data_IF_331333878397
#
_entry.id   IF_331333878397
#
_cell.length_a   1.000
_cell.length_b   1.000
_cell.length_c   1.000
_cell.angle_alpha   90.00
_cell.angle_beta   90.00
_cell.angle_gamma   90.00
#
_symmetry.space_group_name_H-M   'P 1'
#
loop_
_entity.id
_entity.type
_entity.pdbx_description
1 polymer ?
#
# COMPACT_ATOMS: atom_id res chain seq x y z
N UNK A 1 -55.33 -19.41 6.37
CA UNK A 1 -54.20 -20.04 6.98
C UNK A 1 -52.90 -19.45 6.47
N UNK A 2 -52.54 -18.16 7.69
CA UNK A 2 -51.03 -17.83 7.30
C UNK A 2 -50.37 -17.96 7.78
N UNK A 3 -49.22 -18.51 6.76
CA UNK A 3 -48.37 -18.56 7.28
C UNK A 3 -47.22 -18.00 8.18
N UNK A 4 -47.17 -17.97 9.56
CA UNK A 4 -46.23 -16.91 10.02
C UNK A 4 -44.31 -17.03 9.45
N UNK A 5 -43.97 -16.12 9.03
CA UNK A 5 -42.35 -16.27 8.45
C UNK A 5 -42.31 -16.35 9.80
N UNK A 6 -41.60 -17.22 10.48
CA UNK A 6 -40.83 -17.55 11.96
C UNK A 6 -39.14 -16.25 11.34
N UNK A 7 -38.89 -15.34 11.66
CA UNK A 7 -38.05 -14.57 11.87
C UNK A 7 -37.14 -14.82 12.52
N UNK A 8 -35.90 -16.28 12.34
CA UNK A 8 -34.73 -16.82 12.58
C UNK A 8 -33.99 -15.88 13.02
N UNK A 9 -33.86 -15.43 14.79
CA UNK A 9 -33.12 -14.56 15.24
C UNK A 9 -31.63 -15.17 14.75
N UNK A 10 -30.39 -14.03 14.66
CA UNK A 10 -29.00 -14.09 14.05
C UNK A 10 -28.53 -15.06 14.93
N UNK A 11 -27.71 -15.90 14.46
CA UNK A 11 -26.80 -16.79 15.57
C UNK A 11 -25.94 -15.53 15.65
N UNK A 12 -24.86 -15.63 16.82
CA UNK A 12 -24.16 -15.04 17.12
C UNK A 12 -22.52 -15.77 16.46
N UNK A 13 -21.32 -15.29 16.42
CA UNK A 13 -19.96 -15.83 16.35
C UNK A 13 -19.89 -17.34 16.91
N UNK A 14 -20.22 -17.08 18.12
CA UNK A 14 -20.27 -18.08 19.08
C UNK A 14 -20.29 -19.10 19.18
N UNK A 15 -22.18 -18.97 18.44
CA UNK A 15 -23.06 -20.05 18.36
C UNK A 15 -22.63 -20.87 16.81
N UNK A 16 -21.77 -20.61 16.08
CA UNK A 16 -21.50 -21.34 15.01
C UNK A 16 -21.17 -22.57 15.19
N UNK A 17 -21.25 -23.79 14.23
CA UNK A 17 -20.07 -24.65 14.77
C UNK A 17 -19.09 -24.47 13.82
N UNK A 18 -17.75 -25.36 14.47
CA UNK A 18 -16.21 -25.71 13.94
C UNK A 18 -16.30 -25.85 12.90
N UNK A 19 -17.20 -26.50 12.45
CA UNK A 19 -17.06 -27.63 10.97
C UNK A 19 -17.76 -26.42 9.57
N UNK A 20 -18.79 -25.20 10.16
CA UNK A 20 -19.03 -24.59 9.71
C UNK A 20 -18.26 -23.40 9.28
N UNK A 21 -17.77 -23.23 10.12
CA UNK A 21 -16.29 -22.13 9.93
C UNK A 21 -15.24 -22.51 9.29
N UNK A 22 -15.02 -23.89 9.11
CA UNK A 22 -13.28 -24.13 8.83
C UNK A 22 -14.29 -24.72 7.16
N UNK A 23 -15.19 -25.16 7.01
CA UNK A 23 -15.54 -25.63 5.32
C UNK A 23 -16.16 -24.41 4.77
N UNK A 24 -16.28 -23.34 5.24
CA UNK A 24 -17.01 -22.31 4.63
C UNK A 24 -17.04 -21.11 4.43
N UNK A 25 -16.63 -20.95 6.07
CA UNK A 25 -15.56 -18.97 6.20
C UNK A 25 -14.65 -19.01 6.52
N UNK A 26 -13.70 -20.34 6.75
CA UNK A 26 -12.05 -19.93 6.67
C UNK A 26 -11.82 -19.97 4.96
N UNK A 27 -12.24 -20.82 4.06
CA UNK A 27 -11.32 -20.62 2.82
C UNK A 27 -12.07 -19.72 2.55
N UNK A 28 -13.08 -18.54 2.17
CA UNK A 28 -13.05 -17.34 2.10
C UNK A 28 -12.06 -16.30 2.48
N UNK A 29 -11.31 -16.01 3.85
CA UNK A 29 -10.61 -15.75 4.47
C UNK A 29 -9.37 -16.08 3.50
N UNK A 30 -8.56 -14.41 3.56
CA UNK A 30 -7.53 -13.90 3.36
C UNK A 30 -6.13 -14.42 4.45
N UNK A 31 -5.09 -14.80 4.12
CA UNK A 31 -4.21 -14.83 5.90
C UNK A 31 -4.24 -14.22 6.64
N UNK A 32 -4.02 -12.44 6.17
CA UNK A 32 -4.32 -11.77 7.25
C UNK A 32 -5.34 -11.79 7.92
N UNK A 33 -7.01 -12.15 7.16
CA UNK A 33 -7.76 -12.08 8.02
C UNK A 33 -7.96 -13.53 8.90
N UNK A 34 -7.67 -14.78 8.30
CA UNK A 34 -6.94 -15.48 9.99
C UNK A 34 -6.13 -15.21 10.78
N UNK A 35 -5.46 -14.05 10.47
CA UNK A 35 -4.40 -14.25 11.58
C UNK A 35 -4.80 -13.15 12.51
N UNK A 36 -5.57 -12.19 12.37
CA UNK A 36 -6.60 -11.36 12.98
C UNK A 36 -7.36 -12.11 13.57
N UNK A 37 -8.32 -13.29 13.19
CA UNK A 37 -9.03 -14.16 13.71
C UNK A 37 -8.28 -14.98 14.98
N UNK A 38 -6.75 -15.03 14.64
CA UNK A 38 -6.28 -16.34 15.92
C UNK A 38 -5.76 -15.31 17.19
N UNK A 39 -5.81 -13.80 17.12
CA UNK A 39 -5.39 -13.31 17.88
C UNK A 39 -6.84 -12.65 18.58
N UNK A 40 -7.89 -13.02 17.82
CA UNK A 40 -9.41 -12.07 19.23
C UNK A 40 -10.02 -13.00 19.85
N UNK A 41 -9.74 -14.34 19.99
CA UNK A 41 -10.19 -15.07 21.07
C UNK A 41 -9.61 -16.77 21.12
N UNK A 42 -9.74 -17.41 22.20
CA UNK A 42 -9.09 -18.60 22.16
C UNK A 42 -9.87 -20.04 21.07
N UNK A 43 -10.77 -19.74 21.18
CA UNK A 43 -11.54 -20.82 20.31
C UNK A 43 -11.27 -20.69 18.96
N UNK A 44 -11.36 -19.28 18.03
CA UNK A 44 -10.38 -18.73 16.59
C UNK A 44 -9.04 -19.12 16.88
N UNK A 45 -8.16 -19.11 17.40
CA UNK A 45 -6.91 -19.42 17.69
C UNK A 45 -7.12 -20.88 17.38
N UNK A 46 -7.61 -21.70 17.85
CA UNK A 46 -7.40 -23.07 18.07
C UNK A 46 -8.14 -23.80 16.70
N UNK A 47 -9.37 -22.67 16.16
CA UNK A 47 -9.45 -23.54 14.51
C UNK A 47 -8.49 -22.75 13.64
N UNK A 48 -8.14 -21.40 13.78
CA UNK A 48 -7.07 -21.32 12.69
C UNK A 48 -5.71 -22.02 12.66
N UNK A 49 -5.44 -22.75 13.69
CA UNK A 49 -4.29 -24.23 13.69
C UNK A 49 -4.61 -24.92 12.75
N UNK A 50 -6.04 -25.59 12.90
CA UNK A 50 -6.07 -26.31 12.03
C UNK A 50 -5.88 -25.78 10.45
N UNK A 51 -5.93 -24.65 9.93
CA UNK A 51 -5.80 -23.96 8.64
C UNK A 51 -4.50 -23.73 8.75
N UNK A 52 -3.68 -24.38 7.44
CA UNK A 52 -2.14 -24.24 7.58
C UNK A 52 -1.65 -22.89 7.17
N UNK A 53 -2.84 -22.14 6.75
CA UNK A 53 -2.40 -21.02 6.27
C UNK A 53 -2.40 -19.63 7.65
N UNK A 54 -2.86 -20.55 8.26
CA UNK A 54 -3.16 -19.79 9.53
C UNK A 54 -1.54 -19.42 10.29
N UNK A 55 -0.87 -19.99 10.24
CA UNK A 55 0.98 -20.02 10.68
C UNK A 55 1.42 -19.06 10.45
N UNK A 56 0.93 -18.46 9.21
CA UNK A 56 1.63 -17.15 8.12
C UNK A 56 1.47 -15.75 9.29
N UNK A 57 3.04 -15.33 9.42
CA UNK A 57 3.43 -14.48 9.78
C UNK A 57 2.47 -12.99 9.46
N UNK A 58 1.58 -12.13 10.05
CA UNK A 58 0.87 -11.30 9.66
C UNK A 58 1.58 -9.97 9.22
N UNK A 59 1.57 -9.82 8.32
CA UNK A 59 2.16 -8.68 7.76
C UNK A 59 1.56 -6.95 8.05
N UNK A 60 2.24 -6.08 8.67
CA UNK A 60 1.85 -4.99 8.75
C UNK A 60 1.02 -4.16 7.69
N UNK A 61 2.02 -4.34 6.27
CA UNK A 61 1.90 -3.69 5.49
C UNK A 61 -0.06 -3.94 5.19
N UNK A 62 -0.34 -4.78 5.55
CA UNK A 62 -1.72 -4.52 5.27
C UNK A 62 -3.00 -4.34 5.92
N UNK A 63 -2.15 -3.56 7.10
CA UNK A 63 -3.32 -2.70 8.01
C UNK A 63 -2.59 -1.25 7.85
N UNK A 64 -2.06 -0.46 6.71
CA UNK A 64 -2.11 0.47 6.57
C UNK A 64 -2.84 1.71 5.71
N UNK A 65 -4.07 0.85 5.84
CA UNK A 65 -5.30 2.15 5.61
C UNK A 65 -5.72 3.03 6.34
N UNK A 66 -5.48 2.91 7.66
CA UNK A 66 -6.04 3.98 8.67
C UNK A 66 -4.74 3.41 10.09
N UNK A 67 -5.00 4.71 10.74
CA UNK A 67 -4.03 4.61 11.89
C UNK A 67 -4.77 3.68 13.11
N UNK A 68 -5.51 3.74 13.05
CA UNK A 68 -6.20 2.27 14.42
C UNK A 68 -5.92 1.11 13.86
N UNK A 69 -5.53 0.65 12.75
CA UNK A 69 -5.30 -0.59 12.39
C UNK A 69 -4.29 -0.61 12.13
N UNK A 70 -3.00 0.12 12.15
CA UNK A 70 -2.05 -0.09 11.98
C UNK A 70 -1.20 -0.19 13.25
N UNK A 71 -2.02 0.33 14.19
CA UNK A 71 -1.74 1.18 15.19
C UNK A 71 -1.94 -0.58 15.92
N UNK A 72 -3.05 -1.29 16.07
CA UNK A 72 -3.45 -2.70 16.35
C UNK A 72 -2.50 -3.33 16.01
N UNK A 73 -1.81 -3.51 14.57
CA UNK A 73 -0.85 -4.62 14.03
C UNK A 73 0.48 -4.33 14.93
N UNK A 74 0.92 -3.31 15.08
CA UNK A 74 2.33 -3.19 16.15
C UNK A 74 1.85 -3.38 17.21
N UNK A 75 1.05 -3.25 18.07
CA UNK A 75 0.48 -4.25 19.55
C UNK A 75 0.23 -5.32 19.66
N UNK A 76 0.30 -6.09 18.46
CA UNK A 76 -0.15 -7.74 18.01
C UNK A 76 0.94 -8.18 17.62
N UNK A 77 2.29 -7.36 17.61
CA UNK A 77 3.69 -8.01 17.28
C UNK A 77 3.62 -8.02 16.00
N UNK A 78 2.93 -7.65 15.30
CA UNK A 78 3.13 -7.83 13.35
C UNK A 78 4.92 -7.23 13.26
N UNK A 79 5.16 -7.57 12.12
CA UNK A 79 6.66 -7.05 11.79
C UNK A 79 6.51 -5.81 11.47
N UNK A 80 7.19 -4.73 11.61
CA UNK A 80 7.36 -3.21 11.80
C UNK A 80 9.11 -2.96 10.68
N UNK A 81 8.56 -2.60 9.09
CA UNK A 81 9.95 -2.82 8.37
C UNK A 81 9.36 -2.14 6.87
N UNK A 82 10.18 -1.28 6.32
CA UNK A 82 9.67 -0.80 5.16
C UNK A 82 8.42 -0.92 4.08
N UNK A 83 7.79 -2.31 4.34
CA UNK A 83 6.63 -2.77 3.18
C UNK A 83 5.68 -1.54 3.72
N UNK A 84 5.63 -1.28 5.43
CA UNK A 84 4.68 -0.61 5.62
C UNK A 84 4.63 0.82 5.05
N UNK A 85 5.85 1.39 4.89
CA UNK A 85 6.04 2.85 4.40
C UNK A 85 5.62 2.73 2.82
N UNK A 86 5.69 1.72 1.99
CA UNK A 86 5.27 1.32 0.42
C UNK A 86 3.82 1.53 0.61
N UNK A 87 3.69 0.45 1.40
CA UNK A 87 1.84 -0.08 1.21
C UNK A 87 1.15 1.37 1.86
N UNK A 88 1.01 1.89 2.60
CA UNK A 88 1.17 3.82 2.90
C UNK A 88 1.22 4.33 1.62
N UNK A 89 2.29 4.88 1.50
CA UNK A 89 2.69 5.34 -0.17
C UNK A 89 1.51 5.28 -0.96
N UNK A 90 1.48 3.61 -1.55
CA UNK A 90 0.59 2.93 -2.40
C UNK A 90 -1.10 3.26 -2.28
N UNK A 91 -1.10 3.45 -0.81
CA UNK A 91 -2.42 3.78 -0.99
C UNK A 91 -3.05 5.43 -0.51
N UNK A 92 -1.92 6.65 -0.85
CA UNK A 92 -1.96 7.77 -0.46
C UNK A 92 -2.79 7.88 1.23
N UNK A 93 -2.29 7.17 1.79
CA UNK A 93 -2.21 7.24 3.15
C UNK A 93 -1.38 8.26 4.44
N UNK A 94 -1.27 8.95 3.55
CA UNK A 94 -0.15 10.24 4.09
C UNK A 94 0.22 10.32 5.72
N UNK A 95 -1.30 10.36 6.32
CA UNK A 95 -1.85 10.17 7.74
C UNK A 95 -0.88 9.25 8.50
N UNK A 96 -1.33 8.05 7.76
CA UNK A 96 -0.80 6.52 8.31
C UNK A 96 0.74 6.93 8.03
N UNK A 97 1.27 7.17 7.22
CA UNK A 97 3.10 7.73 6.98
C UNK A 97 3.31 8.09 8.39
N UNK A 98 2.82 9.28 8.43
CA UNK A 98 3.46 10.26 9.48
C UNK A 98 3.28 9.86 10.69
N UNK A 99 2.28 9.52 10.84
CA UNK A 99 1.85 8.26 12.47
C UNK A 99 3.03 7.24 12.40
N UNK A 100 3.07 6.18 11.61
CA UNK A 100 4.29 5.76 11.54
C UNK A 100 5.29 6.09 11.57
N UNK A 101 6.01 7.66 11.25
CA UNK A 101 7.48 7.93 11.14
C UNK A 101 7.68 8.82 12.72
N UNK A 102 6.31 9.21 13.37
CA UNK A 102 6.36 10.04 14.75
C UNK A 102 7.02 9.15 15.87
N UNK A 103 6.83 7.31 15.28
CA UNK A 103 6.78 6.43 16.42
C UNK A 103 8.57 6.54 17.16
N UNK A 104 8.55 5.95 18.15
CA UNK A 104 9.91 5.31 19.29
C UNK A 104 10.79 4.74 18.18
N UNK A 105 10.41 4.09 17.59
CA UNK A 105 10.95 3.27 16.47
C UNK A 105 10.32 3.57 15.42
N UNK A 106 10.45 4.76 14.41
CA UNK A 106 10.61 4.90 12.96
C UNK A 106 9.92 3.64 12.00
N UNK A 107 9.23 3.89 10.74
CA UNK A 107 9.28 2.79 9.77
C UNK A 107 10.63 4.07 8.97
N UNK A 108 11.20 2.74 8.59
CA UNK A 108 12.39 2.78 7.61
C UNK A 108 11.49 3.09 6.00
N UNK A 109 12.01 3.70 5.33
CA UNK A 109 11.76 4.13 3.92
C UNK A 109 12.57 3.92 2.80
N UNK A 110 12.96 3.82 1.42
CA UNK A 110 13.46 3.68 0.62
C UNK A 110 13.34 4.39 -0.66
N UNK A 111 13.58 4.05 -1.74
CA UNK A 111 13.33 4.10 -3.08
C UNK A 111 11.79 4.28 -3.96
N UNK A 112 11.46 2.80 -3.02
CA UNK A 112 10.43 1.76 -3.90
C UNK A 112 9.01 3.16 -2.91
N UNK A 113 8.96 3.74 -1.70
CA UNK A 113 8.30 4.36 -0.93
C UNK A 113 7.90 5.43 -1.97
N UNK A 114 8.78 6.46 -2.66
CA UNK A 114 8.36 7.44 -3.49
C UNK A 114 8.07 6.74 -4.23
N UNK A 115 8.79 5.98 -5.33
CA UNK A 115 7.93 5.50 -6.59
C UNK A 115 6.65 4.74 -6.30
N UNK A 116 6.53 4.14 -5.36
CA UNK A 116 4.82 3.61 -4.64
C UNK A 116 4.13 5.11 -4.88
N UNK A 117 4.24 5.94 -4.67
CA UNK A 117 3.63 7.43 -4.17
C UNK A 117 3.17 7.92 -5.88
N UNK A 118 4.81 7.75 -6.54
CA UNK A 118 4.45 8.27 -7.40
C UNK A 118 3.55 7.54 -8.81
N UNK A 119 3.87 6.40 -8.58
CA UNK A 119 3.49 5.38 -9.53
C UNK A 119 1.24 5.56 -9.43
N UNK A 120 0.77 6.34 -8.02
CA UNK A 120 -0.79 6.06 -7.78
C UNK A 120 -0.91 7.54 -7.81
N UNK A 121 0.13 8.74 -7.98
CA UNK A 121 -0.23 9.91 -8.00
C UNK A 121 -0.38 10.55 -7.17
N UNK A 122 -0.12 10.03 -6.05
CA UNK A 122 -0.32 10.80 -4.98
C UNK A 122 1.43 11.89 -4.43
N UNK A 123 1.15 13.16 -5.03
CA UNK A 123 1.84 14.31 -5.24
C UNK A 123 2.01 14.69 -4.04
N UNK A 124 0.88 15.08 -3.10
CA UNK A 124 1.11 15.72 -1.67
C UNK A 124 1.96 14.84 -0.47
N UNK A 125 1.98 13.60 -0.71
CA UNK A 125 2.75 12.69 -0.19
C UNK A 125 4.01 12.56 -0.42
N UNK A 126 4.12 12.48 -1.96
CA UNK A 126 5.96 12.99 -2.35
C UNK A 126 6.35 14.04 -1.68
N UNK A 127 5.63 15.09 -1.64
CA UNK A 127 5.92 16.51 -1.12
C UNK A 127 6.47 16.38 0.33
N UNK A 128 5.22 16.08 0.75
CA UNK A 128 5.96 16.03 2.65
C UNK A 128 6.75 14.82 2.95
N UNK A 129 6.93 13.55 1.93
CA UNK A 129 8.18 12.45 2.25
C UNK A 129 9.70 13.66 1.82
N UNK A 130 9.80 14.35 0.93
CA UNK A 130 10.91 15.15 0.67
C UNK A 130 11.01 16.11 1.41
N UNK A 131 9.99 16.52 2.51
CA UNK A 131 10.31 17.73 3.51
C UNK A 131 11.07 17.37 4.59
N UNK A 132 11.65 15.93 4.70
CA UNK A 132 11.71 15.07 6.06
C UNK A 132 13.10 15.23 5.49
N UNK A 133 14.05 14.53 7.23
CA UNK A 133 15.03 14.52 7.44
C UNK A 133 15.81 13.47 7.60
N UNK A 134 16.59 12.75 7.60
CA UNK A 134 16.73 12.58 6.08
C UNK A 134 15.50 12.50 5.21
N UNK A 135 15.49 13.19 4.00
CA UNK A 135 14.21 13.12 3.04
C UNK A 135 14.35 11.60 2.80
N UNK A 136 13.18 11.22 2.08
CA UNK A 136 12.64 10.02 1.41
C UNK A 136 13.65 9.77 0.17
N UNK A 137 15.05 8.82 0.02
CA UNK A 137 14.97 8.60 -1.31
C UNK A 137 13.94 8.69 -2.26
N UNK A 138 14.91 8.69 -3.93
CA UNK A 138 14.22 8.75 -4.95
C UNK A 138 14.91 8.31 -6.04
N UNK A 139 14.43 7.64 -7.12
CA UNK A 139 15.04 7.24 -8.10
C UNK A 139 14.60 7.25 -9.54
N UNK A 140 15.35 6.94 -10.74
CA UNK A 140 14.65 7.14 -11.70
C UNK A 140 12.94 6.76 -11.94
N UNK A 141 13.06 5.49 -10.87
CA UNK A 141 12.08 4.22 -11.14
C UNK A 141 10.78 5.63 -10.52
N UNK A 142 10.98 6.43 -9.86
CA UNK A 142 10.01 7.30 -8.96
C UNK A 142 9.38 8.36 -10.62
N UNK A 143 10.29 8.65 -11.59
CA UNK A 143 9.63 9.59 -12.86
C UNK A 143 9.15 8.71 -13.63
N UNK A 144 9.71 7.23 -14.11
CA UNK A 144 9.12 6.32 -15.06
C UNK A 144 7.41 5.69 -14.38
N UNK A 145 7.38 5.45 -13.37
CA UNK A 145 6.37 5.04 -12.77
C UNK A 145 5.06 6.11 -12.89
N UNK A 146 5.38 7.52 -12.71
CA UNK A 146 4.62 8.56 -12.89
C UNK A 146 4.68 8.84 -14.05
N UNK A 147 5.65 8.72 -15.38
CA UNK A 147 4.69 8.74 -16.10
C UNK A 147 4.17 7.63 -17.03
N UNK A 148 4.17 6.40 -16.34
CA UNK A 148 3.77 4.64 -17.26
C UNK A 148 1.92 4.96 -16.49
N UNK A 149 1.81 6.13 -15.38
CA UNK A 149 0.34 6.23 -14.99
C UNK A 149 -0.12 7.38 -15.61
N UNK A 150 0.46 8.06 -16.06
CA UNK A 150 0.03 9.50 -16.75
C UNK A 150 -0.15 10.55 -15.71
N UNK A 151 0.84 10.49 -14.54
CA UNK A 151 0.40 11.79 -13.55
C UNK A 151 1.64 12.95 -13.84
N UNK A 152 1.19 13.63 -14.91
CA UNK A 152 2.11 15.09 -15.46
C UNK A 152 2.64 15.89 -14.26
N UNK A 153 1.78 15.88 -13.20
CA UNK A 153 1.88 17.05 -12.56
C UNK A 153 2.74 16.13 -11.06
N UNK A 154 2.94 15.26 -10.94
CA UNK A 154 3.92 14.28 -10.43
C UNK A 154 5.41 14.63 -11.31
N UNK A 155 5.46 14.54 -12.20
CA UNK A 155 6.83 14.96 -12.97
C UNK A 155 7.14 15.76 -13.14
N UNK A 156 5.94 17.61 -13.39
CA UNK A 156 6.66 18.77 -13.03
C UNK A 156 7.19 18.77 -11.74
N UNK A 157 6.55 18.20 -10.67
CA UNK A 157 7.21 18.50 -9.13
C UNK A 157 8.68 17.94 -9.18
N UNK A 158 8.58 16.77 -9.38
CA UNK A 158 9.84 16.12 -9.33
C UNK A 158 11.29 16.64 -10.23
N UNK A 159 11.07 17.25 -11.32
CA UNK A 159 12.13 17.96 -11.95
C UNK A 159 12.29 19.46 -11.51
N UNK A 160 11.17 20.14 -11.21
CA UNK A 160 11.02 21.41 -10.24
C UNK A 160 12.23 21.36 -8.59
N UNK A 161 12.96 20.33 -8.41
CA UNK A 161 13.59 20.58 -7.52
C UNK A 161 14.76 20.16 -7.36
N UNK A 162 15.49 20.45 -6.18
CA UNK A 162 17.04 20.60 -6.37
C UNK A 162 17.52 19.46 -4.97
N UNK A 163 18.43 18.78 -5.70
CA UNK A 163 18.45 18.25 -7.23
C UNK A 163 17.31 17.38 -7.80
N UNK A 164 17.20 17.54 -9.13
CA UNK A 164 15.58 17.46 -9.53
C UNK A 164 15.92 15.71 -9.72
N UNK A 165 14.87 14.64 -9.63
CA UNK A 165 14.76 13.58 -9.86
C UNK A 165 15.16 13.05 -10.89
N UNK A 166 16.31 12.20 -10.60
CA UNK A 166 17.04 11.77 -12.20
C UNK A 166 15.99 10.96 -12.75
N UNK A 167 16.23 10.64 -14.66
CA UNK A 167 15.23 10.26 -15.07
C UNK A 167 15.72 9.78 -16.67
N UNK A 168 15.14 8.59 -17.28
CA UNK A 168 15.97 7.74 -18.60
C UNK A 168 15.06 7.76 -19.46
N UNK A 169 15.06 6.94 -20.49
CA UNK A 169 14.48 6.71 -21.74
C UNK A 169 12.97 6.11 -21.72
N UNK A 170 13.29 5.44 -19.99
CA UNK A 170 11.68 4.75 -19.77
C UNK A 170 10.81 5.94 -19.65
N UNK A 171 10.75 7.04 -18.96
CA UNK A 171 10.12 8.03 -19.24
C UNK A 171 9.70 8.31 -20.07
N UNK A 172 9.57 8.63 -21.20
CA UNK A 172 9.02 8.24 -23.03
C UNK A 172 8.82 7.52 -23.11
N UNK A 173 9.35 6.70 -23.06
CA UNK A 173 8.88 4.84 -23.58
C UNK A 173 7.45 4.38 -22.67
N UNK A 174 7.72 4.51 -21.69
CA UNK A 174 6.18 4.08 -20.70
C UNK A 174 5.41 5.39 -20.86
N UNK A 175 5.44 6.38 -21.12
CA UNK A 175 4.14 7.35 -21.18
C UNK A 175 3.69 6.91 -22.71
N UNK A 176 4.36 6.89 -23.93
CA UNK A 176 4.47 6.50 -25.33
C UNK A 176 3.21 5.19 -25.46
N UNK A 177 4.13 3.64 -24.80
CA UNK A 177 3.61 2.87 -24.70
C UNK A 177 1.84 2.95 -23.94
N UNK A 178 1.46 3.56 -22.91
CA UNK A 178 0.37 3.73 -22.37
C UNK A 178 -0.61 4.78 -22.89
N UNK A 179 -0.37 5.70 -24.00
CA UNK A 179 -0.92 6.33 -24.76
C UNK A 179 -0.83 8.08 -23.88
N UNK A 180 0.10 8.41 -22.85
CA UNK A 180 -0.27 9.20 -21.97
C UNK A 180 0.24 10.45 -22.79
N UNK A 181 0.02 11.28 -23.97
CA UNK A 181 0.56 11.77 -25.21
C UNK A 181 1.15 13.13 -24.16
N UNK A 182 0.31 13.76 -23.21
CA UNK A 182 0.41 15.13 -22.49
C UNK A 182 1.89 15.27 -21.80
N UNK A 183 2.21 13.33 -21.51
CA UNK A 183 3.67 13.51 -20.42
C UNK A 183 4.06 13.47 -21.08
N UNK A 184 4.59 12.67 -22.43
CA UNK A 184 4.96 12.74 -23.69
C UNK A 184 5.83 13.65 -24.42
N UNK A 185 4.63 14.62 -24.52
CA UNK A 185 4.48 16.38 -24.84
C UNK A 185 5.41 17.06 -23.99
N UNK A 186 5.04 17.09 -22.99
CA UNK A 186 5.92 17.46 -21.99
C UNK A 186 7.33 17.34 -21.66
N UNK A 187 7.56 16.18 -21.36
CA UNK A 187 9.01 15.31 -21.38
C UNK A 187 9.79 15.67 -22.44
N UNK A 188 9.24 15.85 -23.81
CA UNK A 188 10.10 16.10 -25.31
C UNK A 188 10.09 18.02 -25.17
N UNK A 189 9.50 18.89 -24.47
CA UNK A 189 9.49 19.97 -24.28
C UNK A 189 10.60 20.29 -23.05
N UNK A 190 11.32 19.73 -22.51
CA UNK A 190 12.54 20.07 -21.53
C UNK A 190 13.49 20.34 -21.73
N UNK A 191 14.60 21.02 -20.96
CA UNK A 191 16.11 20.67 -21.74
C UNK A 191 16.81 20.43 -20.50
N UNK A 192 17.24 19.63 -20.57
CA UNK A 192 17.65 18.57 -21.74
C UNK A 192 16.32 17.81 -21.87
N UNK A 193 15.51 17.80 -22.89
CA UNK A 193 14.76 16.52 -22.94
C UNK A 193 14.74 15.25 -22.62
N UNK A 194 13.79 14.74 -22.32
CA UNK A 194 13.72 12.83 -21.62
C UNK A 194 14.74 12.13 -22.85
N UNK A 195 15.83 11.52 -22.19
CA UNK A 195 16.40 10.60 -23.02
C UNK A 195 16.25 9.82 -24.35
N UNK A 196 16.25 9.46 -24.88
CA UNK A 196 15.56 8.27 -26.32
C UNK A 196 16.64 7.81 -26.49
N UNK A 197 16.56 6.47 -26.31
CA UNK A 197 17.68 5.33 -27.23
C UNK A 197 17.16 4.90 -28.64
N UNK A 198 17.80 5.43 -29.23
CA UNK A 198 17.73 5.15 -30.66
C UNK A 198 18.20 4.09 -31.32
N UNK A 199 17.85 2.42 -30.43
CA UNK A 199 18.54 0.78 -30.46
C UNK A 199 16.88 0.34 -30.78
#
# INVERSE_FOLDING_TARGET
VSRGVVRATPAAYGDLPDDLLLDHVFPKLCVSDLGVLSRVDRRSRGLVKRDTRGEEPLNSSDFTNTIARLRWARDNGCRWDESICVAAAKGGHLEVLQWAREQDLPCSWDEQTCGAAALHGHLELLQWAREQNPPCPWDEATCQRAAFCGHLEVLKWAREQDPPCSWDENVCSHAAFKGHFEVLQWARGQDPPCPWNAD
#
